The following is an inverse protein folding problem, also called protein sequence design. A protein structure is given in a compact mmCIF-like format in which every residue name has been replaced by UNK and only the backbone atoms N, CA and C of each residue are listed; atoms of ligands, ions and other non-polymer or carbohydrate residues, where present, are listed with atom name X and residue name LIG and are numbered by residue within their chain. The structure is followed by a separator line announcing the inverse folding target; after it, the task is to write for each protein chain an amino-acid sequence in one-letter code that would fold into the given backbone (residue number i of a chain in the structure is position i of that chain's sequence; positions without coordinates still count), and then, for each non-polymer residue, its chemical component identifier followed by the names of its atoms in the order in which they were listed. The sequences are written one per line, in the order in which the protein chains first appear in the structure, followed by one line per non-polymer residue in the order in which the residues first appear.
data_IF_913429565540
#
_entry.id   IF_913429565540
#
_cell.length_a   1.000
_cell.length_b   1.000
_cell.length_c   1.000
_cell.angle_alpha   90.00
_cell.angle_beta   90.00
_cell.angle_gamma   90.00
#
_symmetry.space_group_name_H-M   'P 1'
#
loop_
_entity.id
_entity.type
_entity.pdbx_description
1 polymer ?
#
# COMPACT_ATOMS: atom_id res chain seq x y z
N UNK A 1 50.45 -49.13 3.18
CA UNK A 1 48.92 -48.70 3.17
C UNK A 1 48.46 -47.17 3.05
N UNK A 2 48.09 -46.89 2.56
CA UNK A 2 47.73 -45.25 2.05
C UNK A 2 46.43 -45.05 2.21
N UNK A 3 45.83 -43.76 3.66
CA UNK A 3 44.52 -43.99 4.08
C UNK A 3 44.93 -42.51 4.34
N UNK A 4 45.02 -41.31 3.56
CA UNK A 4 44.77 -40.01 3.57
C UNK A 4 44.19 -39.43 2.37
N UNK A 5 42.98 -39.09 2.14
CA UNK A 5 42.15 -38.80 0.96
C UNK A 5 40.66 -38.82 0.60
N UNK A 6 40.15 -38.30 1.59
CA UNK A 6 38.52 -38.32 1.29
C UNK A 6 38.04 -36.83 2.38
N UNK A 7 38.70 -35.89 3.34
CA UNK A 7 38.32 -35.44 3.51
C UNK A 7 37.86 -33.31 3.09
N UNK A 8 38.80 -33.34 2.13
CA UNK A 8 38.56 -31.81 1.58
C UNK A 8 37.85 -32.27 0.30
N UNK A 9 37.32 -32.95 0.05
CA UNK A 9 36.30 -32.74 -1.12
C UNK A 9 34.36 -32.27 -1.39
N UNK A 10 34.03 -32.81 0.77
CA UNK A 10 32.79 -32.46 0.95
C UNK A 10 32.32 -30.84 2.06
N UNK A 11 33.57 -30.58 2.09
CA UNK A 11 33.71 -29.09 2.47
C UNK A 11 33.69 -28.55 1.71
N UNK A 12 34.41 -28.41 0.27
CA UNK A 12 34.64 -27.63 -0.93
C UNK A 12 32.80 -27.26 -1.41
N UNK A 13 32.70 -28.60 -2.01
CA UNK A 13 31.37 -28.94 -2.52
C UNK A 13 29.94 -28.19 -1.52
N UNK A 14 30.25 -28.11 -0.37
CA UNK A 14 29.28 -27.11 0.28
C UNK A 14 28.90 -26.03 0.62
N UNK A 15 30.81 -25.31 0.72
CA UNK A 15 30.94 -23.71 0.53
C UNK A 15 30.68 -23.13 -0.64
N UNK A 16 30.81 -24.19 -2.34
CA UNK A 16 30.17 -23.40 -3.36
C UNK A 16 28.94 -23.60 -3.46
N UNK A 17 28.06 -24.66 -2.92
CA UNK A 17 26.79 -24.88 -3.10
C UNK A 17 26.23 -23.45 -2.04
N UNK A 18 26.65 -23.49 -1.15
CA UNK A 18 26.16 -21.67 -0.37
C UNK A 18 26.56 -20.61 -0.95
N UNK A 19 27.56 -20.37 -1.63
CA UNK A 19 27.88 -19.16 -2.50
C UNK A 19 26.80 -19.18 -3.54
N UNK A 20 26.45 -19.93 -3.88
CA UNK A 20 25.34 -20.31 -5.57
C UNK A 20 23.75 -19.73 -4.88
N UNK A 21 23.60 -20.20 -3.75
CA UNK A 21 22.01 -19.99 -2.85
C UNK A 21 22.48 -17.92 -2.57
N UNK A 22 23.53 -17.69 -1.48
CA UNK A 22 23.55 -16.47 -1.36
C UNK A 22 23.44 -15.97 -2.75
N UNK A 23 24.35 -15.61 -3.65
CA UNK A 23 23.78 -15.12 -4.38
C UNK A 23 22.57 -15.48 -5.29
N UNK A 24 21.99 -16.33 -5.68
CA UNK A 24 20.80 -16.65 -6.07
C UNK A 24 19.72 -15.98 -5.25
N UNK A 25 19.81 -15.45 -4.07
CA UNK A 25 18.66 -14.51 -3.16
C UNK A 25 19.45 -12.98 -3.30
N UNK A 26 20.86 -12.81 -3.47
CA UNK A 26 20.63 -11.86 -3.97
C UNK A 26 20.20 -10.66 -5.25
N UNK A 27 20.08 -12.01 -6.30
CA UNK A 27 19.86 -11.56 -7.31
C UNK A 27 18.27 -11.62 -7.33
N UNK A 28 17.54 -12.48 -6.53
CA UNK A 28 16.29 -11.83 -6.54
C UNK A 28 15.84 -10.83 -5.61
N UNK A 29 16.33 -10.61 -4.64
CA UNK A 29 16.11 -9.11 -4.08
C UNK A 29 16.32 -7.95 -4.70
N UNK A 30 17.32 -8.20 -5.81
CA UNK A 30 17.59 -6.66 -6.32
C UNK A 30 16.43 -7.02 -8.05
N UNK A 31 15.90 -7.85 -8.54
CA UNK A 31 15.15 -7.76 -9.51
C UNK A 31 13.96 -7.80 -8.92
N UNK A 32 13.23 -8.08 -7.13
CA UNK A 32 11.93 -7.48 -6.87
C UNK A 32 12.44 -6.12 -6.60
N UNK A 33 13.28 -5.29 -6.64
CA UNK A 33 13.54 -4.01 -6.38
C UNK A 33 13.12 -3.47 -7.19
N UNK A 34 13.61 -3.89 -8.64
CA UNK A 34 13.75 -3.45 -10.42
C UNK A 34 12.22 -3.66 -10.48
N UNK A 35 11.31 -4.54 -10.56
CA UNK A 35 10.05 -4.58 -10.40
C UNK A 35 9.57 -3.77 -10.03
N UNK A 36 9.42 -3.58 -8.55
CA UNK A 36 8.55 -2.16 -7.61
C UNK A 36 9.24 -0.77 -8.13
N UNK A 37 11.04 -0.89 -8.63
CA UNK A 37 10.88 0.31 -9.35
C UNK A 37 9.86 0.87 -10.55
N UNK A 38 10.20 -0.09 -11.40
CA UNK A 38 9.57 -0.11 -12.17
C UNK A 38 7.83 0.32 -12.77
N UNK A 39 6.95 -0.59 -11.23
CA UNK A 39 5.86 -0.19 -11.14
C UNK A 39 5.70 1.20 -10.41
N UNK A 40 6.69 1.93 -9.92
CA UNK A 40 6.39 3.57 -9.42
C UNK A 40 6.86 4.29 -10.74
N UNK A 41 7.97 3.92 -11.71
CA UNK A 41 7.52 4.30 -12.81
C UNK A 41 6.70 4.59 -13.54
N UNK A 42 5.81 3.64 -13.85
CA UNK A 42 4.68 3.83 -14.08
C UNK A 42 3.64 4.69 -14.07
N UNK A 43 3.43 4.93 -12.74
CA UNK A 43 2.68 5.53 -12.02
C UNK A 43 3.15 7.12 -11.96
N UNK A 44 4.71 7.27 -12.25
CA UNK A 44 5.05 8.57 -12.15
C UNK A 44 5.27 9.24 -13.78
N UNK A 45 4.86 8.05 -14.89
CA UNK A 45 4.53 8.39 -16.17
C UNK A 45 3.18 8.81 -16.44
N UNK A 46 2.18 7.95 -15.66
CA UNK A 46 0.58 8.01 -15.77
C UNK A 46 0.51 9.15 -16.27
N UNK A 47 0.53 10.53 -16.02
CA UNK A 47 0.45 11.87 -15.79
C UNK A 47 0.70 12.85 -16.81
N UNK A 48 1.84 11.94 -17.86
CA UNK A 48 2.14 12.59 -19.26
C UNK A 48 1.90 12.14 -20.52
N UNK A 49 1.93 13.29 -21.33
CA UNK A 49 1.53 13.26 -22.68
C UNK A 49 1.83 12.13 -23.73
N UNK A 50 2.94 11.02 -23.48
CA UNK A 50 4.02 10.10 -23.39
C UNK A 50 3.12 8.98 -23.20
N UNK A 51 2.82 8.89 -22.14
CA UNK A 51 1.88 7.88 -21.18
C UNK A 51 0.66 7.49 -21.85
N UNK A 52 0.19 9.11 -21.68
CA UNK A 52 -1.50 9.45 -22.24
C UNK A 52 -1.46 8.72 -24.05
N UNK A 53 -0.46 9.58 -24.39
CA UNK A 53 -0.76 9.41 -25.94
C UNK A 53 -0.38 8.69 -26.70
N UNK A 54 0.86 7.71 -26.30
CA UNK A 54 1.75 7.03 -26.71
C UNK A 54 1.69 5.14 -26.43
N UNK A 55 1.96 5.22 -25.04
CA UNK A 55 2.18 3.96 -24.59
C UNK A 55 0.50 3.74 -23.84
N UNK A 56 -0.51 4.30 -23.97
CA UNK A 56 -1.51 4.07 -23.32
C UNK A 56 -2.62 3.20 -24.49
N UNK A 57 -2.55 3.62 -25.34
CA UNK A 57 -2.99 2.95 -26.68
C UNK A 57 -2.27 1.86 -27.14
N UNK A 58 -1.01 1.71 -27.30
CA UNK A 58 -0.38 0.48 -27.59
C UNK A 58 -0.07 -0.63 -26.55
N UNK A 59 -0.47 -0.23 -25.53
CA UNK A 59 -0.47 -1.06 -24.35
C UNK A 59 -1.92 -1.57 -24.54
N UNK A 60 -2.78 -0.71 -24.71
CA UNK A 60 -4.09 -1.63 -24.99
C UNK A 60 -4.58 -2.30 -26.22
N UNK A 61 -3.71 -1.95 -27.05
CA UNK A 61 -4.06 -2.78 -28.21
C UNK A 61 -3.18 -4.04 -28.13
N UNK A 62 -1.97 -4.02 -27.70
CA UNK A 62 -1.09 -5.24 -27.24
C UNK A 62 -1.77 -6.24 -26.21
N UNK A 63 -2.59 -6.21 -25.18
CA UNK A 63 -3.28 -6.64 -24.02
C UNK A 63 -4.70 -6.49 -23.93
N UNK A 64 -5.49 -5.86 -24.91
CA UNK A 64 -7.25 -6.21 -25.41
C UNK A 64 -7.23 -7.75 -25.61
N UNK A 65 -7.25 -8.95 -25.16
CA UNK A 65 -7.80 -10.18 -24.98
C UNK A 65 -9.16 -10.19 -25.18
N UNK A 66 -9.45 -11.66 -26.13
CA UNK A 66 -11.11 -11.64 -25.69
C UNK A 66 -11.39 -12.32 -24.04
N UNK A 67 -10.61 -12.57 -23.13
CA UNK A 67 -11.12 -12.62 -21.92
C UNK A 67 -10.98 -11.25 -21.30
N UNK A 68 -9.87 -10.92 -20.84
CA UNK A 68 -10.22 -9.72 -20.33
C UNK A 68 -10.18 -8.32 -20.53
N UNK A 69 -10.27 -8.27 -21.91
CA UNK A 69 -10.73 -7.11 -22.85
C UNK A 69 -9.50 -5.79 -22.32
N UNK A 70 -10.57 -4.53 -21.81
CA UNK A 70 -9.53 -3.46 -21.89
C UNK A 70 -9.19 -3.63 -19.80
N UNK A 71 -9.57 -4.56 -19.45
CA UNK A 71 -9.47 -4.87 -18.69
C UNK A 71 -7.84 -5.15 -18.07
N UNK A 72 -7.46 -6.29 -18.93
CA UNK A 72 -6.19 -6.97 -19.20
C UNK A 72 -5.45 -6.04 -18.77
N UNK A 73 -5.16 -4.76 -19.83
CA UNK A 73 -3.83 -3.50 -19.32
C UNK A 73 -4.01 -3.28 -17.83
N UNK A 74 -4.45 -2.90 -17.54
CA UNK A 74 -4.92 -2.64 -15.94
C UNK A 74 -4.57 -3.71 -14.92
N UNK A 75 -4.54 -4.62 -15.35
CA UNK A 75 -4.65 -6.14 -14.18
C UNK A 75 -2.85 -6.67 -14.48
N UNK A 76 -2.17 -6.22 -15.88
CA UNK A 76 -1.42 -6.39 -15.85
C UNK A 76 -0.33 -5.61 -15.62
N UNK A 77 -0.57 -3.77 -15.35
CA UNK A 77 0.10 -3.15 -15.41
C UNK A 77 0.18 -2.79 -14.03
N UNK A 78 -0.96 -2.41 -13.32
CA UNK A 78 -1.06 -2.23 -11.65
C UNK A 78 -1.41 -3.68 -11.03
N UNK A 79 -1.99 -4.40 -10.87
CA UNK A 79 -2.28 -5.74 -10.48
C UNK A 79 -0.99 -6.37 -10.19
N UNK A 80 -0.65 -6.99 -11.47
CA UNK A 80 0.52 -8.16 -11.46
C UNK A 80 1.89 -7.55 -11.12
N UNK A 81 2.44 -6.92 -10.87
CA UNK A 81 4.11 -6.58 -10.00
C UNK A 81 3.38 -6.23 -8.67
N UNK A 82 2.60 -5.94 -8.10
CA UNK A 82 2.26 -6.15 -6.74
C UNK A 82 2.30 -7.65 -6.36
N UNK A 83 1.25 -8.46 -7.32
CA UNK A 83 1.21 -9.77 -6.56
C UNK A 83 2.13 -10.92 -7.13
N UNK A 84 2.75 -10.46 -8.41
CA UNK A 84 4.22 -11.11 -8.65
C UNK A 84 4.93 -10.77 -7.74
N UNK A 85 5.53 -9.35 -6.86
CA UNK A 85 6.61 -9.58 -5.53
C UNK A 85 5.92 -9.84 -4.43
N UNK A 86 4.68 -10.22 -3.86
CA UNK A 86 3.81 -10.56 -2.88
C UNK A 86 4.47 -12.29 -3.20
N UNK A 87 4.18 -12.85 -4.11
CA UNK A 87 4.57 -14.44 -3.95
C UNK A 87 5.97 -14.58 -3.93
N UNK A 88 6.57 -14.28 -4.87
CA UNK A 88 8.07 -14.29 -4.95
C UNK A 88 8.90 -13.44 -3.83
N UNK A 89 8.52 -13.06 -2.78
CA UNK A 89 8.82 -12.10 -1.56
C UNK A 89 8.53 -13.20 -0.68
N UNK A 90 7.69 -14.23 -0.58
CA UNK A 90 7.36 -15.67 0.09
C UNK A 90 8.28 -16.47 -0.22
N UNK A 91 8.61 -16.87 -1.29
CA UNK A 91 9.35 -17.58 -1.62
C UNK A 91 11.07 -17.72 -1.06
N UNK A 92 11.34 -16.15 -1.75
CA UNK A 92 12.86 -15.08 -1.02
C UNK A 92 12.76 -15.42 0.59
N UNK A 93 11.61 -15.31 0.98
CA UNK A 93 11.31 -15.10 2.79
C UNK A 93 11.97 -16.95 2.98
N UNK A 94 11.19 -17.38 2.91
CA UNK A 94 11.21 -18.97 2.93
C UNK A 94 12.85 -19.86 2.56
N UNK A 95 13.25 -19.22 1.56
CA UNK A 95 14.54 -19.57 1.37
C UNK A 95 15.51 -18.95 2.45
N UNK A 96 15.48 -17.93 2.31
CA UNK A 96 16.07 -16.76 3.38
C UNK A 96 15.96 -17.54 4.65
N UNK A 97 15.15 -17.93 4.88
CA UNK A 97 15.12 -18.51 6.95
C UNK A 97 15.90 -20.02 6.48
N UNK A 98 15.52 -20.86 5.60
CA UNK A 98 16.10 -22.01 5.31
C UNK A 98 17.46 -21.81 5.39
N UNK A 99 18.45 -20.80 5.07
CA UNK A 99 19.40 -20.30 5.11
C UNK A 99 20.43 -19.74 5.84
N UNK A 100 19.09 -19.24 6.64
CA UNK A 100 19.23 -18.76 8.18
C UNK A 100 20.36 -19.47 9.17
N UNK A 101 19.25 -20.62 8.80
CA UNK A 101 20.16 -21.39 10.00
C UNK A 101 21.30 -22.27 10.87
N UNK A 102 22.31 -21.54 9.67
CA UNK A 102 23.83 -21.94 9.43
C UNK A 102 24.50 -21.09 9.73
N UNK A 103 24.42 -19.45 9.76
CA UNK A 103 25.24 -18.18 9.57
C UNK A 103 24.22 -17.30 10.70
N UNK A 104 24.85 -17.60 11.86
CA UNK A 104 24.70 -16.46 12.82
C UNK A 104 26.31 -15.83 12.45
N UNK A 105 25.96 -14.28 12.48
CA UNK A 105 27.10 -13.78 12.42
C UNK A 105 27.97 -13.43 10.97
N UNK A 106 27.90 -11.93 10.14
CA UNK A 106 28.03 -11.64 9.33
C UNK A 106 27.73 -10.22 8.98
N UNK A 107 27.60 -9.22 9.68
CA UNK A 107 27.25 -7.87 9.97
C UNK A 107 27.40 -7.02 8.80
N UNK A 108 26.60 -7.15 7.31
CA UNK A 108 27.40 -6.63 6.20
C UNK A 108 27.65 -4.83 6.77
N UNK A 109 28.88 -4.83 6.28
CA UNK A 109 29.75 -3.41 6.21
C UNK A 109 28.88 -2.39 5.96
N UNK A 110 27.53 -2.53 4.86
CA UNK A 110 27.01 -1.61 4.94
C UNK A 110 26.09 -0.83 6.14
N UNK A 111 25.67 -1.77 6.89
CA UNK A 111 25.31 -1.17 8.13
C UNK A 111 25.16 -0.16 8.72
N UNK A 112 26.86 0.44 8.69
CA UNK A 112 27.41 1.68 9.45
C UNK A 112 26.82 2.85 9.21
N UNK A 113 26.63 2.77 8.12
CA UNK A 113 26.16 4.07 7.65
C UNK A 113 25.18 4.69 7.94
N UNK A 114 24.12 3.31 7.95
CA UNK A 114 22.62 3.56 7.56
C UNK A 114 22.53 3.68 9.16
N UNK A 115 22.97 2.98 9.64
CA UNK A 115 23.19 3.18 11.60
C UNK A 115 22.68 3.86 12.07
N UNK A 116 23.18 5.24 11.30
CA UNK A 116 23.12 6.68 12.00
C UNK A 116 21.86 7.32 11.72
N UNK A 117 21.09 6.65 10.61
CA UNK A 117 20.21 7.18 9.74
C UNK A 117 18.83 6.32 10.07
N UNK A 118 18.98 5.04 10.60
CA UNK A 118 18.01 4.62 11.44
C UNK A 118 17.90 5.08 12.94
N UNK A 119 18.43 5.70 13.16
CA UNK A 119 18.04 6.57 14.49
C UNK A 119 17.20 7.76 14.16
N UNK A 120 16.17 7.68 15.56
CA UNK A 120 14.64 8.37 15.20
C UNK A 120 14.78 9.67 15.15
N UNK A 121 14.52 10.98 14.57
CA UNK A 121 14.67 11.56 13.92
C UNK A 121 13.55 12.68 14.51
N UNK A 122 13.05 12.13 14.33
CA UNK A 122 11.18 12.89 14.97
C UNK A 122 10.74 12.27 16.75
N UNK A 123 10.73 12.10 17.44
CA UNK A 123 10.61 11.32 18.52
C UNK A 123 9.09 12.11 19.35
N UNK A 124 8.97 13.33 19.09
CA UNK A 124 7.53 13.65 19.29
C UNK A 124 6.74 14.43 18.35
N UNK A 125 5.61 14.33 18.11
CA UNK A 125 4.73 15.09 17.19
C UNK A 125 3.43 13.76 16.43
N UNK A 126 2.36 14.43 16.09
CA UNK A 126 1.41 13.71 15.69
C UNK A 126 1.69 12.48 14.03
N UNK A 127 2.79 12.52 14.19
CA UNK A 127 3.49 11.49 13.16
C UNK A 127 4.01 10.91 14.05
N UNK A 128 4.22 10.69 14.98
CA UNK A 128 5.25 9.43 16.17
C UNK A 128 6.66 9.43 16.08
N UNK A 129 7.31 8.35 16.36
CA UNK A 129 8.65 8.43 16.42
C UNK A 129 9.08 7.75 14.42
N UNK A 130 9.74 8.50 13.92
CA UNK A 130 10.30 8.65 13.11
C UNK A 130 11.54 8.58 12.39
N UNK A 131 12.15 7.53 11.94
CA UNK A 131 13.73 7.73 11.75
C UNK A 131 14.25 8.36 10.02
N UNK A 132 14.94 9.19 9.95
CA UNK A 132 16.02 9.98 8.98
C UNK A 132 15.44 9.01 7.80
N UNK A 133 15.36 7.61 7.62
CA UNK A 133 15.07 7.11 6.39
C UNK A 133 13.48 7.08 6.23
N UNK A 134 13.04 6.97 7.12
CA UNK A 134 11.17 6.98 6.83
C UNK A 134 10.73 8.46 6.79
N UNK A 135 11.04 9.40 7.12
CA UNK A 135 11.03 10.44 6.42
C UNK A 135 11.47 10.68 5.55
N UNK A 136 12.69 10.66 4.60
CA UNK A 136 13.23 10.25 3.61
C UNK A 136 12.09 9.73 2.43
N UNK A 137 11.48 8.37 2.82
CA UNK A 137 10.57 7.99 1.49
C UNK A 137 9.18 8.70 2.00
N UNK A 138 8.64 9.47 2.63
CA UNK A 138 7.73 9.93 3.11
C UNK A 138 7.85 11.34 2.50
N UNK A 139 8.90 12.18 2.35
CA UNK A 139 8.86 13.03 1.03
C UNK A 139 9.04 12.91 -0.26
N UNK A 140 9.46 11.70 -0.53
CA UNK A 140 9.64 11.31 -1.78
C UNK A 140 8.41 10.92 -2.27
N UNK A 141 7.65 10.07 -1.86
CA UNK A 141 6.23 9.94 -1.96
C UNK A 141 5.23 10.83 -2.17
N UNK A 142 5.63 12.01 -1.29
CA UNK A 142 4.93 13.41 -1.38
C UNK A 142 5.47 14.32 -2.47
N UNK A 143 6.80 14.24 -2.87
CA UNK A 143 7.13 14.70 -4.23
C UNK A 143 6.31 14.22 -5.30
N UNK A 144 5.88 12.67 -5.35
CA UNK A 144 5.61 11.75 -6.36
C UNK A 144 4.40 12.47 -6.42
N UNK A 145 3.44 12.55 -5.33
CA UNK A 145 2.31 13.38 -5.29
C UNK A 145 2.37 14.80 -6.23
N UNK A 146 3.19 15.26 -5.55
CA UNK A 146 2.94 16.53 -6.09
C UNK A 146 3.77 16.94 -7.59
N UNK A 147 4.42 16.18 -7.75
CA UNK A 147 4.89 15.54 -9.54
C UNK A 147 3.58 15.14 -10.49
N UNK A 148 2.63 14.29 -9.60
CA UNK A 148 1.89 13.85 -10.57
C UNK A 148 0.16 14.97 -10.78
N UNK A 149 0.09 15.33 -9.60
CA UNK A 149 -0.81 16.71 -9.98
C UNK A 149 -0.24 17.81 -10.43
N UNK A 150 0.97 18.23 -10.32
CA UNK A 150 1.14 19.64 -11.15
C UNK A 150 1.09 18.98 -12.37
N UNK A 151 1.88 18.40 -12.90
CA UNK A 151 1.94 17.55 -14.92
C UNK A 151 0.92 17.26 -14.93
N UNK A 152 -0.47 16.86 -14.10
CA UNK A 152 -1.89 16.29 -15.23
C UNK A 152 -2.55 17.64 -15.01
N UNK A 153 -2.39 18.70 -13.57
CA UNK A 153 -2.80 20.07 -14.33
C UNK A 153 -2.58 20.83 -15.55
N UNK A 154 -0.79 20.73 -15.83
CA UNK A 154 -0.22 21.65 -16.99
C UNK A 154 -0.60 20.63 -17.97
N UNK A 155 -1.25 19.85 -18.21
CA UNK A 155 -1.28 19.21 -19.16
C UNK A 155 -2.87 19.43 -19.72
N UNK A 156 -3.49 19.04 -18.19
CA UNK A 156 -5.13 19.59 -18.86
C UNK A 156 -5.50 21.18 -18.90
N UNK A 157 -5.02 21.66 -18.52
CA UNK A 157 -5.07 23.13 -18.49
C UNK A 157 -4.94 23.62 -19.88
N UNK A 158 -3.78 22.98 -20.71
CA UNK A 158 -3.08 23.50 -22.08
C UNK A 158 -3.89 22.68 -22.72
N UNK A 159 -4.79 22.02 -22.64
CA UNK A 159 -5.66 21.06 -23.60
C UNK A 159 -7.35 21.47 -23.09
N UNK A 160 -7.43 22.74 -22.09
CA UNK A 160 -8.84 23.39 -21.74
C UNK A 160 -9.64 23.60 -22.87
N UNK A 161 -10.88 22.71 -22.96
CA UNK A 161 -12.36 23.30 -23.86
C UNK A 161 -12.88 23.83 -22.90
N UNK A 162 -13.12 24.97 -22.82
CA UNK A 162 -14.17 25.94 -21.73
C UNK A 162 -15.47 25.85 -23.32
N UNK A 163 -16.80 25.69 -22.51
CA UNK A 163 -17.65 25.65 -22.68
C UNK A 163 -18.18 26.89 -23.14
N UNK A 164 -19.21 27.24 -24.10
CA UNK A 164 -19.61 28.82 -24.29
C UNK A 164 -20.18 29.22 -23.14
N UNK A 165 -20.84 28.43 -22.10
CA UNK A 165 -21.83 28.76 -21.27
C UNK A 165 -20.64 28.77 -19.78
N UNK A 166 -19.60 28.42 -19.79
CA UNK A 166 -18.64 28.26 -18.63
C UNK A 166 -17.76 29.39 -18.58
N UNK A 167 -17.53 29.50 -17.25
CA UNK A 167 -16.25 30.51 -17.04
C UNK A 167 -15.24 29.75 -16.76
N UNK A 168 -13.79 30.51 -17.26
CA UNK A 168 -12.44 29.78 -17.61
C UNK A 168 -12.30 29.10 -16.12
N UNK A 169 -12.56 29.72 -14.79
CA UNK A 169 -12.17 29.59 -13.45
C UNK A 169 -12.77 27.92 -13.61
N UNK A 170 -14.52 27.72 -13.70
CA UNK A 170 -15.09 26.48 -13.63
C UNK A 170 -14.59 25.36 -14.41
N UNK A 171 -14.01 25.61 -15.61
CA UNK A 171 -13.32 24.88 -16.47
C UNK A 171 -12.26 24.08 -15.86
N UNK A 172 -11.28 25.00 -15.10
CA UNK A 172 -10.23 24.60 -14.06
C UNK A 172 -10.21 23.72 -12.88
N UNK A 173 -11.34 24.47 -12.17
CA UNK A 173 -11.96 23.60 -10.99
C UNK A 173 -12.43 22.17 -11.27
N UNK A 174 -13.16 21.74 -11.93
CA UNK A 174 -13.70 20.58 -12.75
C UNK A 174 -12.60 19.87 -12.93
N UNK A 175 -11.39 19.93 -13.95
CA UNK A 175 -10.63 19.80 -14.36
C UNK A 175 -9.47 18.96 -12.90
N UNK A 176 -9.30 20.01 -12.27
CA UNK A 176 -8.52 20.04 -11.31
C UNK A 176 -9.48 19.07 -9.94
N UNK A 177 -10.32 19.49 -9.67
CA UNK A 177 -11.56 18.03 -9.12
C UNK A 177 -11.14 16.50 -9.64
N UNK A 178 -11.38 16.47 -11.11
CA UNK A 178 -11.42 14.90 -11.61
C UNK A 178 -9.18 14.38 -11.15
N UNK A 179 -8.84 15.33 -11.12
CA UNK A 179 -7.06 14.96 -10.73
C UNK A 179 -6.89 14.53 -9.55
N UNK A 180 -7.67 15.73 -8.25
CA UNK A 180 -7.50 15.09 -7.33
C UNK A 180 -8.00 13.83 -7.09
N UNK A 181 -9.07 13.64 -7.50
CA UNK A 181 -9.15 11.50 -7.19
C UNK A 181 -8.53 10.55 -8.20
N UNK A 182 -8.05 10.85 -9.38
CA UNK A 182 -6.91 10.40 -9.42
C UNK A 182 -5.77 10.18 -8.93
N UNK A 183 -4.90 11.15 -8.29
CA UNK A 183 -4.14 10.57 -7.25
C UNK A 183 -4.77 10.41 -6.23
N UNK A 184 -5.63 10.71 -5.48
CA UNK A 184 -6.39 9.70 -4.36
C UNK A 184 -6.25 8.07 -5.15
N UNK A 185 -6.46 7.90 -5.88
CA UNK A 185 -6.43 6.47 -6.59
C UNK A 185 -4.72 5.77 -6.17
N UNK A 186 -4.01 6.58 -6.66
CA UNK A 186 -2.52 6.20 -6.27
C UNK A 186 -1.99 5.83 -4.96
N UNK A 187 -2.94 6.59 -4.16
CA UNK A 187 -2.49 6.95 -2.45
C UNK A 187 -3.15 5.31 -1.88
N UNK A 188 -4.34 5.21 -2.50
CA UNK A 188 -5.12 3.81 -2.26
C UNK A 188 -4.54 2.66 -2.89
N UNK A 189 -4.06 2.88 -3.74
CA UNK A 189 -3.20 1.95 -4.02
C UNK A 189 -1.62 1.56 -3.06
N UNK A 190 -1.44 2.24 -2.30
CA UNK A 190 -0.22 1.77 -1.52
C UNK A 190 -1.44 1.72 -0.13
N UNK A 191 -2.45 2.17 0.05
CA UNK A 191 -2.89 2.43 1.53
C UNK A 191 -2.88 1.02 2.76
N UNK A 192 -2.94 -0.08 1.82
CA UNK A 192 -3.43 -1.77 2.52
C UNK A 192 -2.06 -2.49 2.38
N UNK A 193 -0.85 -2.03 1.81
CA UNK A 193 0.49 -2.40 2.11
C UNK A 193 0.71 -2.53 3.73
N UNK A 194 0.66 -1.50 4.30
CA UNK A 194 1.12 -1.37 5.67
C UNK A 194 0.77 -2.44 6.89
N UNK A 195 -0.57 -2.16 6.62
CA UNK A 195 -1.74 -3.27 7.12
C UNK A 195 -1.49 -4.86 6.80
N UNK A 196 -1.19 -5.56 5.96
CA UNK A 196 -0.67 -6.34 5.73
C UNK A 196 0.38 -7.32 6.48
N UNK A 197 -0.11 -7.72 7.62
CA UNK A 197 1.38 -7.71 9.09
C UNK A 197 1.61 -8.75 8.64
N UNK A 198 1.02 -10.00 7.87
CA UNK A 198 1.46 -11.54 7.50
C UNK A 198 1.93 -11.41 5.99
N UNK A 199 1.89 -10.27 5.62
CA UNK A 199 2.78 -9.96 4.02
C UNK A 199 4.00 -10.26 3.82
N UNK A 200 4.65 -10.77 3.07
CA UNK A 200 6.35 -11.08 2.39
C UNK A 200 6.25 -9.34 2.64
N UNK A 201 5.80 -8.49 1.91
CA UNK A 201 5.70 -7.25 1.50
C UNK A 201 6.46 -6.53 2.23
N UNK A 202 6.28 -6.13 3.65
CA UNK A 202 6.70 -5.56 4.73
C UNK A 202 8.29 -6.30 5.34
N UNK A 203 8.34 -7.61 5.36
CA UNK A 203 9.50 -8.15 5.57
C UNK A 203 10.62 -7.85 4.41
N UNK A 204 10.04 -7.91 3.35
CA UNK A 204 10.93 -7.82 1.92
C UNK A 204 11.84 -6.41 2.33
N UNK A 205 11.34 -4.98 2.69
CA UNK A 205 12.04 -3.83 2.78
C UNK A 205 12.62 -3.61 4.70
N UNK A 206 12.41 -4.54 5.34
CA UNK A 206 12.88 -4.92 6.51
C UNK A 206 12.35 -3.67 7.58
N UNK A 207 10.28 -3.95 7.23
CA UNK A 207 9.89 -3.19 8.18
C UNK A 207 8.95 -3.92 8.95
N UNK A 208 9.03 -4.08 10.35
CA UNK A 208 7.98 -4.69 10.82
C UNK A 208 6.79 -4.26 10.77
N UNK A 209 5.49 -5.02 11.23
CA UNK A 209 3.83 -4.77 11.41
C UNK A 209 3.92 -3.78 11.89
N UNK A 210 4.38 -3.37 13.04
CA UNK A 210 4.41 -2.69 13.88
C UNK A 210 4.35 -0.95 13.79
N UNK A 211 4.99 -0.93 13.18
CA UNK A 211 6.30 0.14 12.70
C UNK A 211 5.15 0.90 11.84
N UNK A 212 4.88 -0.36 10.75
CA UNK A 212 4.20 0.09 9.86
C UNK A 212 2.77 0.64 9.65
N UNK A 213 2.12 0.56 10.65
CA UNK A 213 0.62 1.26 11.02
C UNK A 213 0.62 2.47 10.43
N UNK A 214 1.82 3.36 11.09
CA UNK A 214 1.77 4.63 11.39
C UNK A 214 1.62 5.21 9.63
N UNK A 215 1.96 4.11 8.95
CA UNK A 215 2.54 4.25 7.38
C UNK A 215 0.74 4.62 6.75
N UNK A 216 0.02 3.54 7.06
CA UNK A 216 -1.71 3.53 7.39
C UNK A 216 -2.40 4.63 7.26
N UNK A 217 -2.15 5.43 8.73
CA UNK A 217 -2.76 6.46 9.41
C UNK A 217 -2.36 7.61 8.32
N UNK A 218 -0.90 7.82 8.13
CA UNK A 218 -0.58 8.92 7.07
C UNK A 218 -1.34 8.93 5.48
N UNK A 219 -1.43 7.38 5.26
CA UNK A 219 -1.71 7.13 3.71
C UNK A 219 -3.46 7.46 3.63
N UNK A 220 -4.07 7.13 4.69
CA UNK A 220 -5.68 7.42 5.31
C UNK A 220 -5.78 8.66 5.10
N UNK A 221 -5.11 9.76 6.14
CA UNK A 221 -5.32 11.01 6.31
C UNK A 221 -5.17 11.82 4.78
N UNK A 222 -3.87 11.47 3.72
CA UNK A 222 -3.91 11.56 2.41
C UNK A 222 -4.94 11.30 1.60
N UNK A 223 -5.63 10.32 1.54
CA UNK A 223 -6.12 9.65 0.99
C UNK A 223 -7.63 10.80 1.03
N UNK A 224 -8.28 10.53 2.28
CA UNK A 224 -9.49 11.25 2.93
C UNK A 224 -9.53 12.61 2.36
N UNK A 225 -8.47 13.49 2.34
CA UNK A 225 -8.16 14.52 2.14
C UNK A 225 -8.19 14.84 1.08
N UNK A 226 -7.61 13.89 -0.05
CA UNK A 226 -8.02 14.23 -1.74
C UNK A 226 -8.79 14.29 -2.03
N UNK A 227 -10.05 13.16 -1.13
CA UNK A 227 -11.05 12.32 -1.57
C UNK A 227 -12.43 13.70 -1.75
N UNK A 228 -11.97 14.14 0.00
CA UNK A 228 -13.12 15.27 0.33
C UNK A 228 -12.89 16.50 -0.66
N UNK A 229 -11.31 16.66 -0.79
CA UNK A 229 -11.21 18.08 -2.19
C UNK A 229 -12.02 17.66 -3.30
N UNK A 230 -11.65 16.44 -3.72
CA UNK A 230 -12.18 15.89 -5.06
C UNK A 230 -13.68 16.41 -4.78
N UNK A 231 -14.46 16.03 -3.86
CA UNK A 231 -15.97 16.01 -3.71
C UNK A 231 -16.47 17.76 -3.71
N UNK A 232 -15.63 18.46 -2.66
CA UNK A 232 -16.18 19.54 -2.66
C UNK A 232 -15.96 20.38 -4.09
N UNK A 233 -14.68 20.33 -4.79
CA UNK A 233 -14.43 20.87 -5.89
C UNK A 233 -16.01 20.67 -6.90
N UNK A 234 -15.96 19.76 -6.66
CA UNK A 234 -17.39 19.41 -7.88
C UNK A 234 -18.33 19.71 -7.09
N UNK A 235 -18.57 19.52 -5.76
CA UNK A 235 -19.89 20.27 -5.32
C UNK A 235 -19.83 22.18 -5.86
N UNK A 236 -19.05 22.71 -5.86
CA UNK A 236 -18.84 24.40 -5.61
C UNK A 236 -18.79 24.48 -7.25
N UNK A 237 -17.87 23.39 -8.22
CA UNK A 237 -17.98 23.18 -9.53
C UNK A 237 -19.83 23.38 -10.19
N UNK A 238 -20.65 22.23 -9.72
CA UNK A 238 -22.09 22.13 -10.11
C UNK A 238 -22.66 23.47 -9.48
N UNK A 239 -22.95 23.72 -8.41
CA UNK A 239 -23.25 24.88 -7.49
C UNK A 239 -23.28 26.34 -8.55
N UNK A 240 -21.49 26.51 -8.91
CA UNK A 240 -21.60 27.66 -9.43
C UNK A 240 -21.98 27.58 -10.91
N UNK A 241 -22.30 26.02 -11.96
CA UNK A 241 -23.03 26.19 -12.97
C UNK A 241 -24.56 25.79 -13.07
N UNK A 242 -25.23 25.63 -11.81
CA UNK A 242 -26.33 25.89 -11.41
C UNK A 242 -27.16 24.24 -12.24
N UNK A 243 -25.71 23.38 -12.67
CA UNK A 243 -25.98 21.77 -12.30
C UNK A 243 -25.60 21.06 -11.29
N UNK A 244 -26.59 20.95 -10.18
CA UNK A 244 -27.02 20.63 -8.72
C UNK A 244 -27.64 19.08 -9.47
N UNK A 245 -28.27 19.10 -10.20
CA UNK A 245 -29.22 17.76 -10.43
C UNK A 245 -28.07 16.61 -10.86
N UNK A 246 -26.41 17.30 -11.18
CA UNK A 246 -25.40 15.92 -11.40
C UNK A 246 -25.16 15.42 -10.44
N UNK A 247 -25.48 15.84 -8.97
CA UNK A 247 -25.16 15.08 -7.56
C UNK A 247 -26.03 13.79 -7.50
N UNK A 248 -27.39 13.74 -8.52
CA UNK A 248 -28.31 12.82 -7.85
C UNK A 248 -28.09 11.71 -9.17
N UNK A 249 -27.35 12.05 -10.05
CA UNK A 249 -27.03 11.31 -10.81
C UNK A 249 -26.69 9.81 -10.97
N UNK A 250 -27.40 8.96 -11.49
CA UNK A 250 -26.09 7.50 -11.82
C UNK A 250 -26.25 6.96 -13.16
N UNK A 251 -25.18 6.95 -13.56
CA UNK A 251 -24.87 6.41 -14.88
C UNK A 251 -24.75 5.04 -14.94
N UNK A 252 -24.74 4.46 -16.24
CA UNK A 252 -25.05 2.91 -15.99
C UNK A 252 -23.69 2.76 -16.90
N UNK A 253 -23.30 3.16 -17.05
CA UNK A 253 -21.79 3.05 -18.04
C UNK A 253 -20.56 3.77 -17.95
N UNK A 254 -20.70 5.35 -17.03
CA UNK A 254 -19.80 6.66 -16.80
C UNK A 254 -19.73 6.38 -15.36
N UNK A 255 -19.03 7.22 -15.31
CA UNK A 255 -19.08 7.75 -13.42
C UNK A 255 -20.23 8.27 -13.16
N UNK A 256 -20.76 7.39 -11.90
CA UNK A 256 -22.08 7.22 -11.17
C UNK A 256 -21.32 8.19 -9.86
N UNK A 257 -22.44 9.54 -9.76
CA UNK A 257 -22.03 10.57 -8.71
C UNK A 257 -22.63 10.26 -7.31
N UNK A 258 -23.86 9.17 -7.21
CA UNK A 258 -24.65 8.90 -6.03
C UNK A 258 -23.50 7.82 -5.58
N UNK A 259 -23.55 6.73 -5.87
CA UNK A 259 -22.22 6.26 -5.04
C UNK A 259 -20.97 6.70 -4.85
N UNK A 260 -20.26 8.04 -5.77
CA UNK A 260 -19.47 8.81 -5.10
C UNK A 260 -19.33 9.51 -3.59
N UNK A 261 -21.01 10.28 -3.18
CA UNK A 261 -21.12 10.62 -2.20
C UNK A 261 -21.18 9.64 -1.22
N UNK A 262 -21.76 8.30 -1.52
CA UNK A 262 -22.05 7.63 -0.35
C UNK A 262 -20.80 6.66 -0.54
N UNK A 263 -19.78 6.52 -0.69
CA UNK A 263 -18.37 6.27 -0.58
C UNK A 263 -17.89 7.53 -0.33
N UNK A 264 -17.98 9.02 -0.18
CA UNK A 264 -17.77 10.03 0.44
C UNK A 264 -17.94 9.74 2.00
N UNK A 265 -19.14 10.20 1.95
CA UNK A 265 -20.37 9.45 3.18
C UNK A 265 -19.40 8.42 4.21
N UNK A 266 -19.29 7.38 3.65
CA UNK A 266 -18.72 6.30 4.13
C UNK A 266 -17.53 6.28 5.14
N UNK A 267 -16.20 6.71 4.26
CA UNK A 267 -15.16 7.00 4.23
C UNK A 267 -14.47 8.78 5.20
N UNK A 268 -15.55 9.43 5.40
CA UNK A 268 -16.06 10.64 6.23
C UNK A 268 -16.17 10.09 7.86
N UNK A 269 -17.18 9.27 7.36
CA UNK A 269 -17.41 8.82 9.00
C UNK A 269 -16.64 7.66 9.64
N UNK A 270 -16.03 6.96 8.81
CA UNK A 270 -14.24 5.88 9.59
C UNK A 270 -13.49 7.07 9.32
N UNK A 271 -12.91 8.48 9.15
CA UNK A 271 -12.11 9.08 9.24
C UNK A 271 -12.28 9.82 10.33
N UNK A 272 -13.60 10.61 10.78
CA UNK A 272 -13.83 11.23 11.85
C UNK A 272 -13.33 10.35 13.07
N UNK A 273 -14.05 9.17 13.19
CA UNK A 273 -13.37 8.04 14.14
C UNK A 273 -12.18 7.49 14.40
N UNK A 274 -11.19 8.24 13.66
CA UNK A 274 -9.93 7.24 13.79
C UNK A 274 -9.04 8.53 14.55
N UNK A 275 -9.88 10.01 14.98
CA UNK A 275 -9.40 10.78 15.23
C UNK A 275 -8.68 10.66 16.63
N UNK A 276 -7.24 10.82 17.28
CA UNK A 276 -6.52 10.33 18.34
C UNK A 276 -7.64 10.57 19.61
N UNK A 277 -8.38 12.06 20.11
CA UNK A 277 -9.75 12.05 20.97
C UNK A 277 -10.58 10.68 20.92
N UNK A 278 -11.21 10.71 19.85
CA UNK A 278 -12.36 9.72 19.94
C UNK A 278 -11.87 8.29 19.77
N UNK A 279 -10.94 7.76 19.34
CA UNK A 279 -9.92 6.24 18.95
C UNK A 279 -9.91 6.13 20.43
N UNK A 280 -9.43 7.02 21.49
CA UNK A 280 -8.52 6.70 22.34
C UNK A 280 -9.85 6.72 23.58
N UNK A 281 -11.10 7.48 23.79
CA UNK A 281 -12.17 7.40 24.42
C UNK A 281 -13.52 6.52 24.28
N UNK A 282 -12.96 6.44 22.93
CA UNK A 282 -14.65 5.69 22.44
C UNK A 282 -13.69 4.07 21.66
N UNK A 283 -13.16 3.67 21.80
CA UNK A 283 -12.49 2.25 21.12
C UNK A 283 -13.42 1.60 20.02
N UNK A 284 -14.40 1.48 20.79
CA UNK A 284 -15.45 0.17 20.37
C UNK A 284 -16.16 1.16 19.18
N UNK A 285 -16.48 2.41 19.22
CA UNK A 285 -17.33 3.13 18.16
C UNK A 285 -16.25 3.19 17.22
N UNK A 286 -14.92 3.29 17.23
CA UNK A 286 -13.60 3.53 15.92
C UNK A 286 -13.77 2.17 15.18
N UNK A 287 -13.46 1.16 16.24
CA UNK A 287 -13.17 -0.30 16.01
C UNK A 287 -14.76 -0.80 14.70
N UNK A 288 -15.97 -0.54 15.21
CA UNK A 288 -17.26 -0.96 14.39
C UNK A 288 -17.24 0.40 13.17
N UNK A 289 -17.01 1.46 13.19
CA UNK A 289 -17.40 2.29 12.17
C UNK A 289 -15.98 2.65 11.37
N UNK A 290 -14.81 1.57 11.90
CA UNK A 290 -13.33 1.41 10.73
C UNK A 290 -14.33 0.50 10.02
N UNK A 291 -15.51 -0.44 10.04
CA UNK A 291 -15.43 -1.68 8.79
C UNK A 291 -16.34 -1.27 7.74
N UNK A 292 -16.45 0.14 7.91
CA UNK A 292 -17.04 1.15 6.48
C UNK A 292 -16.41 0.65 5.59
N UNK A 293 -15.02 0.57 5.74
CA UNK A 293 -13.80 0.62 4.35
C UNK A 293 -14.91 -0.35 3.56
N UNK A 294 -15.77 -1.74 3.99
CA UNK A 294 -15.89 -2.30 3.47
C UNK A 294 -17.36 -1.32 1.92
N UNK A 295 -18.02 -0.39 2.57
CA UNK A 295 -19.27 0.02 2.37
C UNK A 295 -18.15 1.17 1.35
N UNK A 296 -17.71 1.86 1.70
CA UNK A 296 -16.69 2.82 0.85
C UNK A 296 -15.93 2.29 -0.28
N UNK A 297 -14.90 0.71 -0.22
CA UNK A 297 -14.73 0.53 -1.65
C UNK A 297 -16.20 -0.18 -2.58
N UNK A 298 -17.04 -0.54 -1.92
CA UNK A 298 -17.88 -1.00 -2.66
C UNK A 298 -18.71 -0.05 -3.51
N UNK A 299 -18.87 1.09 -3.10
CA UNK A 299 -19.61 2.45 -3.27
C UNK A 299 -18.63 2.73 -4.26
N UNK A 300 -17.20 2.98 -4.15
CA UNK A 300 -16.34 3.23 -4.94
C UNK A 300 -15.91 2.95 -6.41
N UNK A 301 -16.14 1.31 -5.97
CA UNK A 301 -16.10 0.48 -7.23
C UNK A 301 -17.54 0.60 -8.20
N UNK A 302 -18.77 1.37 -7.61
CA UNK A 302 -19.91 2.13 -8.47
C UNK A 302 -19.79 2.96 -8.98
N UNK A 303 -18.85 3.70 -8.43
CA UNK A 303 -18.72 4.95 -8.47
C UNK A 303 -17.43 5.25 -10.05
N UNK A 304 -16.55 4.39 -9.70
CA UNK A 304 -15.59 4.95 -10.90
C UNK A 304 -15.43 3.54 -11.92
N UNK A 305 -16.27 2.27 -11.32
CA UNK A 305 -16.36 1.15 -12.35
C UNK A 305 -14.97 0.34 -11.99
N UNK A 306 -14.91 -1.03 -12.54
CA UNK A 306 -13.99 -1.88 -12.21
C UNK A 306 -12.64 -1.83 -12.73
N UNK A 307 -12.19 -1.07 -13.72
CA UNK A 307 -10.83 -0.67 -14.44
C UNK A 307 -10.42 0.03 -13.38
N UNK A 308 -10.47 0.64 -12.54
CA UNK A 308 -9.71 1.59 -11.32
C UNK A 308 -9.99 0.82 -10.10
N UNK A 309 -10.73 0.25 -9.91
CA UNK A 309 -11.13 -0.95 -8.57
C UNK A 309 -9.10 -2.45 -8.81
N UNK A 310 -9.74 -2.67 -9.95
CA UNK A 310 -8.32 -3.53 -10.14
C UNK A 310 -6.88 -2.16 -10.59
N UNK A 311 -6.82 -0.98 -10.09
CA UNK A 311 -5.53 -1.11 -9.51
C UNK A 311 -4.72 -0.76 -8.27
N UNK A 312 -6.17 -0.57 -7.14
CA UNK A 312 -6.04 -0.52 -5.95
C UNK A 312 -6.30 -2.29 -5.31
N UNK A 313 -6.47 -3.28 -6.31
CA UNK A 313 -7.25 -4.63 -6.00
C UNK A 313 -6.25 -5.45 -5.03
N UNK A 314 -4.95 -5.57 -5.67
CA UNK A 314 -4.23 -6.08 -4.93
C UNK A 314 -3.81 -5.98 -3.59
N UNK A 315 -3.41 -4.50 -3.66
CA UNK A 315 -3.60 -3.99 -1.44
C UNK A 315 -5.02 -4.55 -1.08
N UNK A 316 -6.05 -4.59 -1.31
CA UNK A 316 -6.87 -4.81 -0.92
C UNK A 316 -7.17 -6.84 -1.11
N UNK A 317 -6.51 -7.31 -1.93
CA UNK A 317 -6.20 -8.63 -1.79
C UNK A 317 -5.32 -9.41 -1.22
N UNK A 318 -4.42 -9.24 -1.18
CA UNK A 318 -2.60 -9.02 0.38
C UNK A 318 -3.74 -8.90 1.76
N UNK A 319 -4.40 -7.77 2.12
CA UNK A 319 -5.25 -7.75 3.24
C UNK A 319 -6.33 -8.79 3.27
N UNK A 320 -6.90 -9.20 2.26
CA UNK A 320 -8.37 -10.16 2.78
C UNK A 320 -7.56 -11.73 2.97
N UNK A 321 -6.38 -11.36 2.32
CA UNK A 321 -5.65 -13.05 2.39
C UNK A 321 -4.81 -13.01 4.00
N UNK A 322 -4.24 -12.00 4.28
CA UNK A 322 -3.89 -11.44 5.62
C UNK A 322 -4.72 -11.93 6.97
N UNK A 323 -6.19 -10.65 6.37
CA UNK A 323 -6.77 -11.54 7.61
C UNK A 323 -7.27 -12.44 7.74
N UNK A 324 -7.61 -13.31 6.93
CA UNK A 324 -8.12 -14.97 6.95
C UNK A 324 -7.39 -15.87 7.44
N UNK A 325 -6.13 -15.40 7.33
CA UNK A 325 -4.90 -16.07 7.77
C UNK A 325 -4.50 -15.81 9.41
N UNK A 326 -4.75 -14.34 9.84
CA UNK A 326 -4.95 -14.56 11.15
C UNK A 326 -6.53 -14.93 11.77
N UNK A 327 -7.75 -15.07 10.79
CA UNK A 327 -9.16 -15.56 11.73
C UNK A 327 -8.27 -16.93 11.93
N UNK A 328 -7.85 -17.64 10.76
CA UNK A 328 -7.33 -19.12 11.38
C UNK A 328 -6.32 -19.23 12.48
N UNK A 329 -5.24 -18.09 12.57
CA UNK A 329 -4.38 -18.67 13.77
C UNK A 329 -4.73 -18.03 15.32
N UNK A 330 -5.94 -17.30 14.77
CA UNK A 330 -6.39 -16.65 16.42
C UNK A 330 -7.89 -18.01 16.73
N UNK A 331 -7.74 -18.89 15.99
CA UNK A 331 -8.53 -20.07 16.45
C UNK A 331 -8.43 -20.63 18.20
N UNK A 332 -7.13 -20.84 18.47
CA UNK A 332 -6.24 -21.07 19.85
C UNK A 332 -6.27 -19.97 21.13
N UNK A 333 -7.47 -20.76 21.60
CA UNK A 333 -7.63 -19.82 23.10
C UNK A 333 -6.47 -20.23 24.00
N UNK A 334 -6.08 -19.40 24.92
CA UNK A 334 -5.19 -19.74 26.35
C UNK A 334 -5.66 -19.35 26.94
N UNK A 335 -5.77 -19.57 28.30
CA UNK A 335 -6.48 -19.33 29.42
C UNK A 335 -5.35 -18.26 30.32
N UNK A 336 -5.67 -17.42 30.92
CA UNK A 336 -4.96 -16.26 31.46
C UNK A 336 -4.46 -16.64 32.72
N UNK A 337 -3.38 -17.34 33.24
CA UNK A 337 -3.09 -17.79 34.59
C UNK A 337 -2.77 -16.69 35.84
N UNK A 338 -1.82 -15.57 35.91
CA UNK A 338 -1.68 -14.33 36.54
C UNK A 338 -1.27 -12.94 35.46
N UNK A 339 -1.79 -12.15 36.29
CA UNK A 339 -1.29 -10.65 36.13
C UNK A 339 -0.52 -10.07 37.09
N UNK A 340 0.30 -9.18 36.77
CA UNK A 340 1.03 -8.36 37.94
C UNK A 340 1.58 -7.01 37.09
N UNK A 341 0.89 -6.21 38.03
CA UNK A 341 1.43 -4.42 37.95
C UNK A 341 2.60 -4.63 38.37
N UNK A 342 3.70 -4.02 37.50
CA UNK A 342 4.96 -3.73 37.79
C UNK A 342 5.53 -2.24 38.10
N UNK A 343 6.47 -2.16 39.43
CA UNK A 343 6.74 -0.85 39.71
C UNK A 343 6.72 0.23 38.15
N UNK A 344 6.72 -0.25 37.53
CA UNK A 344 7.30 0.46 35.99
C UNK A 344 6.25 1.33 35.29
N UNK A 345 4.54 0.88 35.88
CA UNK A 345 3.71 0.42 35.36
C UNK A 345 3.67 -0.26 33.73
N UNK A 346 4.45 -1.31 34.56
CA UNK A 346 4.53 -2.18 33.04
C UNK A 346 3.37 -3.29 33.76
N UNK A 347 2.77 -4.21 32.45
CA UNK A 347 1.65 -5.42 33.21
C UNK A 347 2.32 -6.72 32.64
N UNK A 348 2.59 -7.54 33.69
CA UNK A 348 2.67 -8.88 33.11
C UNK A 348 1.72 -9.84 33.18
N UNK A 349 1.58 -10.06 32.08
CA UNK A 349 0.34 -11.38 32.19
C UNK A 349 0.86 -12.73 31.82
N UNK A 350 0.48 -13.68 32.34
CA UNK A 350 1.37 -15.11 32.57
C UNK A 350 0.30 -16.08 31.60
N UNK A 351 0.28 -16.96 30.45
CA UNK A 351 -0.86 -17.45 29.97
C UNK A 351 -0.49 -19.27 30.10
N UNK A 352 -1.61 -19.47 29.94
CA UNK A 352 -1.03 -21.41 30.13
C UNK A 352 -0.71 -22.20 28.96
N UNK A 353 0.21 -22.65 29.15
CA UNK A 353 1.38 -23.30 27.74
C UNK A 353 0.55 -24.24 26.74
N UNK A 354 -0.02 -23.81 25.83
CA UNK A 354 -0.83 -24.96 24.55
C UNK A 354 -0.16 -26.31 24.61
N UNK A 355 -0.36 -27.52 24.95
CA UNK A 355 0.39 -28.69 24.91
C UNK A 355 0.88 -29.04 23.30
N UNK A 356 0.08 -28.47 22.87
CA UNK A 356 0.54 -28.81 21.19
C UNK A 356 1.53 -28.06 20.32
N UNK A 357 1.49 -27.13 20.93
CA UNK A 357 2.89 -26.20 20.68
C UNK A 357 4.06 -25.87 21.01
N UNK A 358 5.52 -26.67 20.72
CA UNK A 358 6.84 -26.29 21.22
C UNK A 358 7.26 -25.14 20.53
N UNK A 359 7.42 -23.97 21.25
CA UNK A 359 8.25 -22.85 20.69
C UNK A 359 10.05 -23.60 21.13
N UNK A 360 10.77 -22.76 19.71
CA UNK A 360 11.97 -23.23 20.03
C UNK A 360 12.52 -22.21 20.65
N UNK A 361 13.02 -22.72 21.69
CA UNK A 361 13.71 -22.12 22.66
C UNK A 361 15.02 -21.32 22.22
#
# INVERSE_FOLDING_TARGET
MNSNRAAGTSSSRSSMNDIDKAMVLKLMKIFLALVFAGWIFVWTMRPTNTFRNTWSPKLYADTSSTYFGRLGTTILIYAFPVMFIAVLGCIYLHLHEKNGDKKNQGSSRFSSSLATWKRPVLVRGPLGVVSGIELTFSLMFLALLVWCFSTYLKISFANLTVHHSEKVWQAKLDSAALRLGLIGNLCCAFLFFPVTRCSSLLPLVGLTSESSIKYHIWLGHIVMVLFTAHGVCYFIFWASTNQLDEMIKWSKTDIANVPGELALLSGLALWATTFPRIRRNMFELFYYTHHLYIAFFFFYMLHVGIGFICMILPGIFLFMVDRYLRFLQSRTKVHLVSVRLLPSEGIELNFSKNPGKKLST
#
